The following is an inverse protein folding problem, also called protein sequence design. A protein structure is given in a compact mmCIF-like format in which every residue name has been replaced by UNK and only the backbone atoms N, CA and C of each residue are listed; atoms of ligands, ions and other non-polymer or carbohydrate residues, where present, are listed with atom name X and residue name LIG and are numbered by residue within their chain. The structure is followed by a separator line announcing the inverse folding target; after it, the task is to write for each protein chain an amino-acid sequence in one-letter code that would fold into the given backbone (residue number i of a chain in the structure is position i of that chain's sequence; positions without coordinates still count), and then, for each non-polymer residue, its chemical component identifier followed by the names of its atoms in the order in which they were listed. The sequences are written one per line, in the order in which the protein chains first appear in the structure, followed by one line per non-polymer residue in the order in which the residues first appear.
data_IF_612830163992
#
_entry.id   IF_612830163992
#
_cell.length_a   1.000
_cell.length_b   1.000
_cell.length_c   1.000
_cell.angle_alpha   90.00
_cell.angle_beta   90.00
_cell.angle_gamma   90.00
#
_symmetry.space_group_name_H-M   'P 1'
#
loop_
_entity.id
_entity.type
_entity.pdbx_description
1 polymer ?
#
# COMPACT_ATOMS: atom_id res chain seq x y z
N UNK A 1 -6.97 24.22 -8.05
CA UNK A 1 -7.66 22.67 -7.36
C UNK A 1 -6.56 21.43 -6.70
N UNK A 2 -6.91 21.01 -5.46
CA UNK A 2 -5.74 20.03 -4.85
C UNK A 2 -5.94 19.00 -5.42
N UNK A 3 -4.45 18.19 -6.47
CA UNK A 3 -4.51 16.70 -7.32
C UNK A 3 -4.32 15.88 -5.79
N UNK A 4 -5.01 16.02 -4.91
CA UNK A 4 -4.66 14.85 -3.83
C UNK A 4 -6.30 13.96 -3.80
N UNK A 5 -6.07 12.58 -3.65
CA UNK A 5 -7.49 11.62 -3.61
C UNK A 5 -8.06 12.01 -2.27
N UNK A 6 -9.27 11.97 -1.95
CA UNK A 6 -9.93 11.53 -0.73
C UNK A 6 -9.79 10.29 -0.20
N UNK A 7 -9.59 9.85 1.13
CA UNK A 7 -9.79 8.88 1.84
C UNK A 7 -10.36 7.97 0.92
N UNK A 8 -11.90 8.27 0.60
CA UNK A 8 -12.93 7.09 0.10
C UNK A 8 -11.92 7.08 -1.10
N UNK A 9 -12.15 7.52 -2.32
CA UNK A 9 -11.14 7.35 -3.19
C UNK A 9 -9.86 6.55 -3.10
N UNK A 10 -9.03 6.83 -2.15
CA UNK A 10 -7.67 5.73 -2.03
C UNK A 10 -8.57 4.57 -1.43
N UNK A 11 -9.27 4.67 -0.60
CA UNK A 11 -10.19 3.37 -0.14
C UNK A 11 -10.38 2.65 -1.33
N UNK A 12 -11.49 2.35 -2.18
CA UNK A 12 -11.83 2.19 -3.24
C UNK A 12 -10.59 1.66 -3.80
N UNK A 13 -9.58 2.68 -4.19
CA UNK A 13 -8.34 2.06 -5.38
C UNK A 13 -8.22 0.85 -4.03
N UNK A 14 -7.24 0.76 -3.82
CA UNK A 14 -6.78 -0.23 -2.51
C UNK A 14 -8.01 -1.76 -2.55
N UNK A 15 -8.90 -1.14 -2.22
CA UNK A 15 -9.79 -2.06 -1.94
C UNK A 15 -10.08 -3.17 -3.97
N UNK A 16 -9.82 -2.45 -4.53
CA UNK A 16 -9.90 -2.68 -6.18
C UNK A 16 -8.86 -4.24 -6.38
N UNK A 17 -8.23 -4.26 -5.67
CA UNK A 17 -7.11 -5.11 -5.19
C UNK A 17 -7.29 -6.30 -4.43
N UNK A 18 -7.80 -7.25 -5.21
CA UNK A 18 -8.45 -9.09 -4.85
C UNK A 18 -7.36 -9.02 -3.67
N UNK A 19 -5.58 -8.62 -4.37
CA UNK A 19 -4.20 -9.59 -3.73
C UNK A 19 -4.24 -9.00 -2.37
N UNK A 20 -4.62 -7.83 -1.77
CA UNK A 20 -4.73 -7.20 -0.51
C UNK A 20 -5.98 -7.30 0.20
N UNK A 21 -5.28 -7.76 1.37
CA UNK A 21 -5.91 -8.29 2.68
C UNK A 21 -6.33 -6.68 3.23
N UNK A 22 -7.37 -6.49 3.79
CA UNK A 22 -7.32 -5.33 4.99
C UNK A 22 -7.60 -5.54 6.07
N UNK A 23 -6.75 -4.84 6.86
CA UNK A 23 -6.45 -5.28 8.40
C UNK A 23 -6.68 -4.05 9.33
N UNK A 24 -7.88 -3.60 9.79
CA UNK A 24 -8.05 -2.33 11.02
C UNK A 24 -7.35 -2.80 11.75
N UNK A 25 -6.97 -1.70 12.45
CA UNK A 25 -5.69 -1.14 14.07
C UNK A 25 -6.34 0.14 14.44
N UNK A 26 -5.81 0.16 15.58
CA UNK A 26 -6.30 1.27 16.41
C UNK A 26 -6.63 2.71 15.87
N UNK A 27 -7.43 3.97 16.69
CA UNK A 27 -7.29 4.58 15.96
C UNK A 27 -8.04 5.04 14.49
N UNK A 28 -9.34 4.23 14.35
CA UNK A 28 -9.85 4.30 12.77
C UNK A 28 -8.95 4.31 11.44
N UNK A 29 -8.26 3.35 11.74
CA UNK A 29 -6.81 3.21 10.58
C UNK A 29 -6.86 2.06 10.33
N UNK A 30 -6.24 1.65 8.86
CA UNK A 30 -6.65 0.31 7.78
C UNK A 30 -5.36 -0.08 7.57
N UNK A 31 -4.80 -1.11 7.65
CA UNK A 31 -3.19 -1.51 6.88
C UNK A 31 -3.89 -2.33 5.95
N UNK A 32 -3.24 -2.69 4.21
CA UNK A 32 -3.50 -3.32 3.59
C UNK A 32 -2.39 -4.46 3.25
N UNK A 33 -2.43 -5.50 3.85
CA UNK A 33 -1.22 -6.61 3.35
C UNK A 33 -1.29 -7.45 2.26
N UNK A 34 0.17 -7.48 1.63
CA UNK A 34 -0.18 -8.12 0.05
C UNK A 34 0.86 -9.66 0.97
N UNK A 35 0.06 -10.32 0.99
CA UNK A 35 0.54 -12.04 1.32
C UNK A 35 1.60 -12.26 0.40
N UNK A 36 1.59 -12.37 -0.57
CA UNK A 36 2.35 -12.95 -1.65
C UNK A 36 3.04 -11.97 -1.87
N UNK A 37 3.72 -10.82 -0.90
CA UNK A 37 5.33 -10.43 -1.13
C UNK A 37 6.21 -11.54 -0.90
N UNK A 38 7.00 -11.16 -2.29
CA UNK A 38 8.37 -11.59 -1.87
C UNK A 38 9.35 -11.28 -1.06
N UNK A 39 9.02 -10.31 -0.06
CA UNK A 39 9.92 -9.67 1.10
C UNK A 39 9.37 -10.04 2.22
N UNK A 40 9.85 -10.18 3.48
CA UNK A 40 9.77 -10.45 4.41
C UNK A 40 8.50 -9.37 4.96
N UNK A 41 8.36 -8.24 4.51
CA UNK A 41 7.36 -6.75 4.77
C UNK A 41 6.24 -7.57 3.45
N UNK A 42 5.24 -7.41 4.57
CA UNK A 42 3.50 -7.57 3.65
C UNK A 42 2.60 -6.95 3.59
N UNK A 43 3.20 -5.22 4.72
CA UNK A 43 2.11 -4.18 4.63
C UNK A 43 2.82 -3.44 3.25
N UNK A 44 1.61 -3.61 2.71
CA UNK A 44 1.43 -2.72 1.23
C UNK A 44 1.41 -1.10 1.64
N UNK A 45 0.37 -0.94 2.55
CA UNK A 45 -0.61 0.14 2.62
C UNK A 45 -0.25 0.13 4.30
N UNK A 46 0.21 1.00 4.76
CA UNK A 46 -0.06 1.42 6.33
C UNK A 46 -0.19 2.37 6.76
N UNK A 47 -1.51 2.28 7.93
CA UNK A 47 -1.94 3.12 8.43
C UNK A 47 -2.73 4.33 8.03
N UNK A 48 -4.01 3.59 6.80
CA UNK A 48 -4.59 4.63 6.01
C UNK A 48 -5.92 5.06 7.51
N UNK A 49 -5.85 6.23 6.91
CA UNK A 49 -6.35 7.17 7.75
C UNK A 49 -7.38 8.08 7.65
N UNK A 50 -8.72 8.54 7.97
CA UNK A 50 -10.04 9.28 7.29
C UNK A 50 -9.33 10.81 7.22
N UNK A 51 -8.31 11.19 7.61
CA UNK A 51 -7.23 12.50 7.50
C UNK A 51 -6.48 12.60 6.27
N UNK A 52 -6.60 11.18 5.47
CA UNK A 52 -5.56 11.26 4.23
C UNK A 52 -4.72 10.76 3.94
N UNK A 53 -4.01 10.59 5.09
CA UNK A 53 -2.12 10.42 5.67
C UNK A 53 -2.12 8.82 5.25
N UNK A 54 -1.38 8.06 4.39
CA UNK A 54 -1.05 6.71 4.28
C UNK A 54 0.01 6.39 3.78
N UNK A 55 0.47 5.70 3.98
CA UNK A 55 2.26 5.43 3.52
C UNK A 55 1.92 3.76 2.77
N UNK A 56 2.46 4.38 1.41
CA UNK A 56 1.96 2.85 0.32
C UNK A 56 3.84 2.67 0.28
N UNK A 57 4.20 1.48 0.41
CA UNK A 57 5.13 1.17 0.65
C UNK A 57 6.09 0.18 -0.56
N UNK A 58 6.26 0.95 -1.55
CA UNK A 58 7.02 0.23 -2.86
C UNK A 58 8.23 0.18 -2.79
N UNK A 59 8.50 -0.94 -3.15
CA UNK A 59 10.19 -1.48 -3.22
C UNK A 59 10.52 -1.60 -4.65
N UNK A 60 11.24 -1.38 -4.98
CA UNK A 60 12.27 -1.73 -5.97
C UNK A 60 12.80 -2.99 -6.29
N UNK A 61 11.50 -4.29 -6.76
CA UNK A 61 12.08 -5.19 -7.21
C UNK A 61 13.81 -5.55 -7.85
N UNK A 62 14.52 -5.53 -7.30
CA UNK A 62 16.04 -5.58 -8.31
C UNK A 62 15.98 -7.12 -8.63
N UNK A 63 15.04 -8.05 -8.41
CA UNK A 63 15.01 -9.08 -9.18
C UNK A 63 14.80 -9.70 -10.83
N UNK A 64 15.12 -8.48 -11.07
CA UNK A 64 15.20 -8.40 -13.00
C UNK A 64 16.47 -7.39 -13.11
N UNK A 65 17.31 -6.68 -12.50
CA UNK A 65 18.74 -6.61 -12.92
C UNK A 65 19.28 -7.51 -13.46
N UNK A 66 19.02 -7.69 -15.08
CA UNK A 66 19.86 -8.19 -15.79
C UNK A 66 20.34 -7.74 -16.49
N UNK A 67 20.67 -6.18 -16.42
CA UNK A 67 21.72 -5.20 -17.41
C UNK A 67 22.02 -4.26 -16.78
N UNK A 68 23.19 -4.18 -16.33
CA UNK A 68 24.17 -3.38 -15.72
C UNK A 68 23.84 -2.08 -14.69
N UNK A 69 23.34 -2.67 -13.47
CA UNK A 69 23.51 -1.59 -12.66
C UNK A 69 25.00 -1.18 -12.04
N UNK A 70 25.40 -0.52 -13.24
CA UNK A 70 26.58 0.50 -12.05
C UNK A 70 26.77 1.64 -11.00
#
# INVERSE_FOLDING_TARGET
MSNFLSYAEKYRIFTSFSELTETSISNDRVNFIFNNSKLKRKVAVRELAQSGNGYVYGVRSLENCHINCQ
#
